data_IF_736904182748
#
_entry.id   IF_736904182748
#
_cell.length_a   1.000
_cell.length_b   1.000
_cell.length_c   1.000
_cell.angle_alpha   90.00
_cell.angle_beta   90.00
_cell.angle_gamma   90.00
#
_symmetry.space_group_name_H-M   'P 1'
#
loop_
_entity.id
_entity.type
_entity.pdbx_description
1 polymer ?
#
# COMPACT_ATOMS: atom_id res chain seq x y z
N UNK A 1 17.25 -23.52 -10.08
CA UNK A 1 17.83 -23.58 -8.88
C UNK A 1 15.90 -23.18 -7.92
N UNK A 2 15.59 -24.09 -7.08
CA UNK A 2 13.93 -23.93 -6.38
C UNK A 2 14.49 -23.37 -5.12
N UNK A 3 14.63 -21.73 -4.80
CA UNK A 3 14.84 -21.23 -3.60
C UNK A 3 13.71 -21.30 -2.51
N UNK A 4 14.44 -22.14 -1.37
CA UNK A 4 12.96 -22.75 -0.68
C UNK A 4 13.09 -21.20 -0.02
N UNK A 5 11.58 -20.40 0.03
CA UNK A 5 10.88 -20.07 0.38
C UNK A 5 10.46 -20.09 1.83
N UNK A 6 11.15 -20.60 2.66
CA UNK A 6 11.03 -20.60 4.13
C UNK A 6 10.92 -19.56 4.95
N UNK A 7 10.04 -18.95 5.72
CA UNK A 7 9.78 -17.71 6.19
C UNK A 7 11.03 -17.30 7.01
N UNK A 8 12.07 -16.90 6.85
CA UNK A 8 13.42 -16.39 7.38
C UNK A 8 12.77 -15.44 8.49
N UNK A 9 13.55 -15.79 9.81
CA UNK A 9 12.63 -14.95 10.75
C UNK A 9 13.70 -13.43 10.42
N UNK A 10 12.82 -12.52 10.61
CA UNK A 10 13.21 -11.12 10.72
C UNK A 10 14.08 -10.83 11.91
N UNK A 11 15.48 -10.46 12.06
CA UNK A 11 15.92 -10.27 13.07
C UNK A 11 16.39 -8.28 12.75
N UNK A 12 16.10 -7.78 13.92
CA UNK A 12 16.42 -6.02 13.37
C UNK A 12 18.07 -6.35 13.12
N UNK A 13 18.43 -4.80 12.82
CA UNK A 13 20.09 -4.92 12.86
C UNK A 13 20.26 -4.59 14.26
N UNK A 14 21.51 -4.95 14.48
CA UNK A 14 21.59 -4.15 16.08
C UNK A 14 21.91 -2.68 16.22
N UNK A 15 21.19 -2.29 17.52
CA UNK A 15 20.94 -1.24 17.58
C UNK A 15 19.64 -0.33 17.17
N UNK A 16 18.94 -0.95 16.47
CA UNK A 16 18.20 -1.14 15.63
C UNK A 16 16.23 -1.98 16.16
N UNK A 17 16.59 -2.37 17.45
CA UNK A 17 15.51 -3.13 17.95
C UNK A 17 14.40 -1.96 18.83
N UNK A 18 14.27 -1.06 18.64
CA UNK A 18 13.53 -0.17 18.55
C UNK A 18 12.67 0.50 17.66
N UNK A 19 11.23 0.21 17.92
CA UNK A 19 10.24 0.37 16.42
C UNK A 19 10.42 1.90 16.29
N UNK A 20 10.43 2.91 17.06
CA UNK A 20 10.46 4.02 16.11
C UNK A 20 11.84 4.05 15.30
N UNK A 21 13.47 4.00 15.41
CA UNK A 21 14.11 3.91 14.75
C UNK A 21 14.15 3.19 13.32
N UNK A 22 13.00 1.75 13.36
CA UNK A 22 12.87 0.95 12.97
C UNK A 22 12.12 1.70 11.46
N UNK A 23 11.01 2.61 11.79
CA UNK A 23 10.17 3.30 11.32
C UNK A 23 10.60 4.67 10.33
N UNK A 24 11.52 5.15 11.41
CA UNK A 24 12.56 6.50 11.15
C UNK A 24 13.27 6.29 9.80
N UNK A 25 14.04 4.71 9.87
CA UNK A 25 15.50 4.77 9.12
C UNK A 25 14.79 4.80 7.78
N UNK A 26 14.12 4.02 7.08
CA UNK A 26 13.85 4.80 5.65
C UNK A 26 13.53 6.18 5.36
N UNK A 27 12.99 6.67 5.92
CA UNK A 27 13.07 8.44 5.45
C UNK A 27 13.98 8.92 5.73
N UNK A 28 14.79 8.89 6.89
CA UNK A 28 16.12 9.64 7.01
C UNK A 28 17.38 9.27 6.82
N UNK A 29 17.91 7.99 6.96
CA UNK A 29 18.95 7.16 6.74
C UNK A 29 19.06 6.46 4.86
N UNK A 30 17.69 5.99 4.80
CA UNK A 30 18.00 4.97 3.40
C UNK A 30 18.62 5.70 2.00
N UNK A 31 19.58 5.24 1.84
CA UNK A 31 19.84 6.18 0.63
C UNK A 31 18.77 5.63 -0.95
N UNK A 32 18.67 7.19 -1.31
CA UNK A 32 17.74 6.95 -2.64
C UNK A 32 18.07 6.11 -3.25
N UNK A 33 17.11 4.85 -3.37
CA UNK A 33 17.08 4.09 -4.94
C UNK A 33 16.98 4.41 -6.18
N UNK A 34 17.78 5.33 -7.27
CA UNK A 34 17.97 5.42 -8.40
C UNK A 34 17.26 4.04 -9.34
N UNK A 35 15.88 4.04 -9.93
CA UNK A 35 15.62 3.29 -10.91
C UNK A 35 14.74 4.20 -11.98
N UNK A 36 15.00 3.24 -13.41
CA UNK A 36 14.43 4.33 -14.43
C UNK A 36 13.00 3.70 -14.62
N UNK A 37 12.21 4.44 -14.26
CA UNK A 37 10.37 4.25 -14.78
C UNK A 37 10.15 4.77 -16.07
N UNK A 38 8.91 4.25 -16.77
CA UNK A 38 8.14 4.97 -17.81
C UNK A 38 7.12 5.37 -17.02
N UNK A 39 6.42 6.67 -17.17
CA UNK A 39 5.36 6.82 -16.44
C UNK A 39 4.58 6.81 -17.48
N UNK A 40 2.87 6.29 -17.42
CA UNK A 40 1.90 5.98 -18.02
C UNK A 40 0.80 6.47 -16.98
N UNK A 41 -0.10 7.41 -17.73
CA UNK A 41 -1.06 8.24 -17.42
C UNK A 41 -2.75 7.52 -17.56
N UNK A 42 -3.15 6.87 -16.48
CA UNK A 42 -4.47 5.96 -16.68
C UNK A 42 -5.36 7.37 -16.08
N UNK A 43 -6.15 7.50 -16.88
CA UNK A 43 -7.69 8.27 -17.02
C UNK A 43 -8.91 7.64 -16.25
N UNK A 44 -9.33 7.87 -15.49
CA UNK A 44 -10.43 7.31 -14.78
C UNK A 44 -11.95 7.84 -15.32
N UNK A 45 -12.94 7.08 -14.79
CA UNK A 45 -13.86 7.48 -15.68
C UNK A 45 -14.51 8.79 -15.08
N UNK A 46 -14.53 9.44 -13.68
CA UNK A 46 -15.11 10.37 -13.44
C UNK A 46 -14.14 11.87 -13.85
N UNK A 47 -13.21 11.09 -15.09
CA UNK A 47 -12.68 12.32 -15.33
C UNK A 47 -10.74 12.92 -14.67
N UNK A 48 -10.91 12.47 -13.57
CA UNK A 48 -9.04 12.35 -13.22
C UNK A 48 -8.52 11.54 -13.56
N UNK A 49 -7.16 11.00 -12.77
CA UNK A 49 -6.04 10.75 -13.33
C UNK A 49 -5.30 9.58 -12.18
N UNK A 50 -4.61 8.54 -12.16
CA UNK A 50 -3.68 8.11 -11.60
C UNK A 50 -2.50 7.52 -12.43
N UNK A 51 -1.16 8.37 -12.10
CA UNK A 51 -0.18 7.72 -12.49
C UNK A 51 1.00 6.63 -12.07
N UNK A 52 1.05 6.03 -13.21
CA UNK A 52 2.05 4.62 -13.01
C UNK A 52 3.05 4.31 -13.94
N UNK A 53 3.88 4.37 -12.93
CA UNK A 53 5.03 4.16 -12.79
C UNK A 53 5.65 2.90 -12.95
N UNK A 54 5.81 2.16 -14.25
CA UNK A 54 6.49 0.80 -14.74
C UNK A 54 7.92 1.04 -14.30
N UNK A 55 8.67 -0.29 -14.11
CA UNK A 55 10.01 -0.57 -14.27
C UNK A 55 10.33 -2.01 -14.19
N UNK A 56 11.44 -2.66 -14.71
CA UNK A 56 11.28 -3.66 -15.13
C UNK A 56 11.42 -4.58 -16.89
N UNK A 57 11.14 -5.71 -17.21
CA UNK A 57 10.75 -6.74 -18.53
C UNK A 57 9.81 -5.95 -19.24
N UNK A 58 9.76 -5.67 -20.40
CA UNK A 58 8.33 -5.18 -21.26
C UNK A 58 7.66 -6.38 -21.80
N UNK A 59 8.19 -8.00 -21.21
CA UNK A 59 7.53 -8.91 -21.96
C UNK A 59 6.42 -9.34 -21.65
N UNK A 60 5.56 -9.35 -22.69
CA UNK A 60 3.82 -9.85 -22.19
C UNK A 60 3.56 -10.35 -21.19
N UNK A 61 4.71 -11.91 -21.03
CA UNK A 61 4.18 -12.56 -20.16
C UNK A 61 4.87 -12.79 -18.48
N UNK A 62 5.98 -11.69 -18.93
CA UNK A 62 6.54 -11.72 -17.00
C UNK A 62 5.51 -10.96 -15.95
N UNK A 63 6.03 -11.90 -14.89
CA UNK A 63 5.22 -11.94 -13.81
C UNK A 63 4.62 -10.28 -13.62
N UNK A 64 3.84 -9.42 -12.90
CA UNK A 64 3.88 -7.97 -13.08
C UNK A 64 3.06 -7.63 -11.50
N UNK A 65 3.99 -6.92 -10.94
CA UNK A 65 3.56 -6.40 -9.44
C UNK A 65 3.06 -5.26 -9.52
N UNK A 66 1.98 -5.02 -9.36
CA UNK A 66 1.23 -3.85 -8.81
C UNK A 66 1.86 -3.11 -7.59
N UNK A 67 2.66 -2.17 -6.76
CA UNK A 67 3.25 -1.79 -5.86
C UNK A 67 2.28 -0.45 -5.49
N UNK A 68 1.55 -0.48 -4.06
CA UNK A 68 0.97 0.72 -3.45
C UNK A 68 1.47 1.20 -2.67
N UNK A 69 1.42 2.69 -2.83
CA UNK A 69 2.51 3.27 -1.35
C UNK A 69 1.07 3.59 -0.35
N UNK A 70 2.20 3.72 0.99
CA UNK A 70 1.23 4.57 2.21
C UNK A 70 0.92 5.68 1.86
N UNK A 71 0.18 6.80 3.18
CA UNK A 71 0.12 7.60 3.19
C UNK A 71 1.14 9.06 2.66
N UNK A 72 0.83 9.69 2.24
CA UNK A 72 2.21 10.83 1.84
C UNK A 72 3.05 10.32 0.85
N UNK A 73 2.90 9.29 0.30
CA UNK A 73 3.70 8.37 -0.13
C UNK A 73 4.00 8.73 -2.04
N UNK A 74 4.92 7.94 -2.18
CA UNK A 74 4.71 8.25 -4.13
C UNK A 74 5.48 6.80 -4.27
N UNK A 75 6.10 6.66 -5.64
CA UNK A 75 6.64 5.41 -6.46
C UNK A 75 7.72 5.94 -5.80
N UNK A 76 8.56 7.26 -5.35
CA UNK A 76 9.76 7.46 -5.06
C UNK A 76 10.01 7.21 -3.24
N UNK A 77 8.81 6.74 -3.02
CA UNK A 77 9.02 6.07 -1.41
C UNK A 77 10.22 5.16 -1.78
N UNK A 78 11.18 5.36 -0.63
CA UNK A 78 12.68 4.08 -0.64
C UNK A 78 12.26 2.89 -0.91
N UNK A 79 10.84 2.17 0.12
CA UNK A 79 10.31 0.93 0.08
C UNK A 79 9.80 0.73 -1.05
N UNK A 80 9.58 1.20 -2.15
CA UNK A 80 8.78 1.63 -3.23
C UNK A 80 10.02 1.10 -4.36
N UNK A 81 10.58 1.75 -4.68
CA UNK A 81 11.81 2.29 -5.19
C UNK A 81 12.68 0.86 -5.33
N UNK A 82 12.92 0.01 -3.88
CA UNK A 82 13.84 -1.10 -3.19
C UNK A 82 12.90 -2.23 -3.70
N UNK A 83 11.57 -2.24 -3.33
CA UNK A 83 11.03 -3.41 -3.90
C UNK A 83 11.25 -3.42 -5.57
N UNK A 84 10.81 -2.52 -6.31
CA UNK A 84 10.55 -2.62 -7.73
C UNK A 84 11.70 -3.15 -8.07
N UNK A 85 13.13 -2.49 -8.02
CA UNK A 85 14.59 -2.77 -8.22
C UNK A 85 14.62 -4.52 -7.64
N UNK A 86 14.21 -4.98 -6.43
CA UNK A 86 14.23 -5.95 -6.54
C UNK A 86 13.53 -7.49 -7.17
N UNK A 87 12.41 -7.11 -7.59
CA UNK A 87 11.62 -7.87 -8.32
C UNK A 87 12.37 -7.68 -10.11
N UNK A 88 12.89 -6.31 -9.82
CA UNK A 88 13.65 -6.91 -11.80
C UNK A 88 14.72 -7.66 -11.43
N UNK A 89 15.54 -7.32 -10.52
CA UNK A 89 16.30 -8.35 -10.42
C UNK A 89 15.87 -9.92 -10.39
N UNK A 90 14.94 -10.15 -10.28
CA UNK A 90 14.48 -11.80 -10.47
C UNK A 90 13.61 -11.42 -11.80
N UNK A 91 13.70 -10.86 -12.99
CA UNK A 91 12.85 -11.19 -14.13
C UNK A 91 11.32 -10.26 -14.47
N UNK A 92 10.70 -9.59 -13.25
CA UNK A 92 9.72 -9.24 -13.01
C UNK A 92 9.55 -7.87 -13.40
N UNK A 93 7.90 -7.52 -14.12
CA UNK A 93 7.80 -6.21 -14.20
C UNK A 93 7.09 -5.70 -13.05
N UNK A 94 7.28 -4.68 -12.46
CA UNK A 94 6.75 -3.91 -11.68
C UNK A 94 6.12 -1.98 -12.01
N UNK A 95 5.25 -1.79 -11.37
CA UNK A 95 4.18 -0.73 -11.66
C UNK A 95 3.56 -0.16 -10.16
N UNK A 96 4.44 0.57 -10.15
CA UNK A 96 4.04 1.45 -8.97
C UNK A 96 2.87 2.41 -8.98
N UNK A 97 2.20 2.32 -8.52
CA UNK A 97 0.95 3.21 -8.55
C UNK A 97 0.91 4.72 -8.14
N UNK A 98 0.09 5.84 -8.35
CA UNK A 98 0.51 7.17 -7.55
C UNK A 98 -0.83 7.08 -7.01
N UNK A 99 -1.17 7.08 -5.97
CA UNK A 99 -2.68 7.59 -6.10
C UNK A 99 -2.99 9.13 -5.96
N UNK A 100 -3.92 9.42 -6.26
CA UNK A 100 -4.48 10.99 -7.06
C UNK A 100 -3.94 11.92 -6.14
N UNK A 101 -3.00 12.58 -6.95
CA UNK A 101 -2.15 13.72 -6.40
C UNK A 101 -1.07 13.44 -5.87
N UNK A 102 -0.53 12.20 -5.91
CA UNK A 102 0.78 11.37 -5.25
C UNK A 102 1.97 11.74 -6.25
N UNK A 103 1.68 11.77 -7.82
CA UNK A 103 3.17 11.79 -8.62
C UNK A 103 3.65 12.79 -9.02
N UNK A 104 3.40 14.38 -8.06
CA UNK A 104 4.42 15.07 -8.14
C UNK A 104 3.01 16.41 -9.00
N UNK A 105 2.18 15.91 -9.63
CA UNK A 105 1.06 16.48 -10.80
C UNK A 105 -0.23 16.25 -9.63
N UNK A 106 -0.88 17.60 -9.40
CA UNK A 106 -2.14 17.69 -8.51
C UNK A 106 -3.27 16.82 -9.59
N UNK A 107 -4.07 16.02 -8.67
CA UNK A 107 -5.24 15.50 -9.53
C UNK A 107 -6.43 16.41 -10.00
N UNK A 108 -6.58 16.67 -10.72
CA UNK A 108 -8.33 17.06 -11.60
C UNK A 108 -9.06 17.57 -10.67
N UNK A 109 -9.73 16.39 -9.87
CA UNK A 109 -10.90 16.92 -9.14
C UNK A 109 -10.92 17.71 -7.46
N UNK A 110 -11.65 17.79 -6.87
CA UNK A 110 -11.37 18.40 -5.21
C UNK A 110 -10.94 17.08 -4.70
N UNK A 111 -11.69 16.03 -4.68
CA UNK A 111 -10.98 14.76 -3.78
C UNK A 111 -10.28 14.69 -4.24
N UNK A 112 -9.78 13.82 -3.56
CA UNK A 112 -8.10 13.08 -3.30
C UNK A 112 -7.90 11.76 -3.45
N UNK A 113 -7.01 10.65 -2.94
CA UNK A 113 -7.00 9.38 -2.48
C UNK A 113 -7.37 9.21 -0.93
N UNK A 114 -7.83 8.20 -0.39
CA UNK A 114 -8.28 7.94 0.61
C UNK A 114 -8.04 6.55 1.08
N UNK A 115 -8.16 5.95 2.74
CA UNK A 115 -7.64 4.60 2.99
C UNK A 115 -8.72 3.42 2.37
N UNK A 116 -9.84 3.90 1.69
CA UNK A 116 -10.79 3.01 1.44
C UNK A 116 -11.10 3.02 -0.27
N UNK A 117 -9.93 3.53 -1.16
CA UNK A 117 -10.19 4.11 -2.28
C UNK A 117 -9.94 2.70 -3.27
N UNK A 118 -10.79 1.72 -3.16
CA UNK A 118 -10.66 0.51 -3.63
C UNK A 118 -11.25 0.42 -5.07
N UNK A 119 -12.06 1.73 -5.28
CA UNK A 119 -12.18 1.95 -6.59
C UNK A 119 -11.05 2.24 -7.29
N UNK A 120 -10.38 3.01 -7.12
CA UNK A 120 -9.05 3.77 -7.89
C UNK A 120 -8.18 2.05 -7.89
N UNK A 121 -8.18 1.26 -7.16
CA UNK A 121 -7.39 0.19 -7.55
C UNK A 121 -7.82 -0.69 -8.33
N UNK A 122 -8.87 -0.94 -8.52
CA UNK A 122 -9.61 -1.50 -9.18
C UNK A 122 -9.79 -1.54 -10.62
N UNK A 123 -9.94 -0.14 -10.95
CA UNK A 123 -9.16 0.79 -12.22
C UNK A 123 -8.02 0.46 -12.37
N UNK A 124 -7.06 0.63 -12.12
CA UNK A 124 -5.74 0.03 -11.97
C UNK A 124 -5.32 -1.17 -12.34
N UNK A 125 -5.77 -2.59 -11.66
CA UNK A 125 -6.09 -3.98 -12.00
C UNK A 125 -6.59 -4.59 -13.13
N UNK A 126 -7.48 -3.48 -13.65
CA UNK A 126 -8.65 -3.55 -14.96
C UNK A 126 -7.81 -3.15 -15.88
N UNK A 127 -6.94 -2.22 -16.18
CA UNK A 127 -6.03 -1.48 -16.77
C UNK A 127 -4.86 -2.80 -17.17
N UNK A 128 -3.90 -2.99 -16.30
CA UNK A 128 -3.20 -3.79 -15.94
C UNK A 128 -3.36 -4.87 -16.67
N UNK A 129 -4.39 -5.45 -16.26
CA UNK A 129 -4.99 -7.20 -17.00
C UNK A 129 -5.41 -6.98 -18.21
N UNK A 130 -6.15 -6.11 -18.97
CA UNK A 130 -6.32 -5.68 -20.13
C UNK A 130 -4.98 -5.46 -21.18
N UNK A 131 -3.94 -4.64 -20.48
CA UNK A 131 -2.25 -4.28 -20.92
C UNK A 131 -1.68 -5.38 -20.90
N UNK A 132 -1.71 -6.58 -19.77
CA UNK A 132 -0.64 -7.92 -20.39
C UNK A 132 -1.99 -8.90 -19.67
N UNK A 133 -2.64 -9.21 -20.57
CA UNK A 133 -3.39 -10.33 -20.41
C UNK A 133 -3.45 -12.01 -19.95
N UNK A 134 -1.82 -11.84 -20.17
CA UNK A 134 -1.33 -13.35 -19.63
C UNK A 134 0.01 -13.57 -18.60
N UNK A 135 -0.17 -12.29 -18.04
CA UNK A 135 1.37 -12.05 -16.90
C UNK A 135 0.17 -12.90 -16.13
N UNK A 136 0.68 -13.40 -14.83
CA UNK A 136 0.95 -13.16 -13.80
C UNK A 136 0.69 -11.95 -13.46
N UNK A 137 -0.28 -11.83 -12.38
CA UNK A 137 -0.51 -10.15 -11.72
C UNK A 137 -1.12 -10.36 -10.43
N UNK A 138 0.35 -9.68 -9.81
CA UNK A 138 0.13 -9.58 -8.19
C UNK A 138 0.00 -8.12 -7.64
N UNK A 139 -0.35 -7.95 -6.68
CA UNK A 139 -0.20 -6.71 -5.64
C UNK A 139 0.59 -6.35 -4.31
N UNK A 140 1.16 -5.73 -4.10
CA UNK A 140 1.82 -5.71 -2.81
C UNK A 140 1.61 -3.77 -2.60
N UNK A 141 0.98 -3.96 -1.33
CA UNK A 141 0.23 -2.67 -0.44
C UNK A 141 0.87 -2.13 1.01
N UNK A 142 1.85 -1.13 1.19
CA UNK A 142 2.24 -0.60 2.28
C UNK A 142 1.25 0.45 3.04
N UNK A 143 1.47 0.01 4.23
CA UNK A 143 0.40 1.22 5.32
C UNK A 143 -0.90 1.28 4.76
N UNK A 144 -1.30 2.40 4.14
CA UNK A 144 -2.96 2.54 3.60
C UNK A 144 -3.03 2.42 2.31
N UNK A 145 -1.59 1.38 1.95
CA UNK A 145 -1.82 0.87 0.43
C UNK A 145 -2.36 -0.29 0.63
N UNK A 146 -1.72 -0.92 1.76
CA UNK A 146 -2.43 -2.50 2.57
C UNK A 146 -3.43 -2.47 2.50
N UNK A 147 -3.71 -1.41 3.39
CA UNK A 147 -5.28 -1.52 3.90
C UNK A 147 -6.49 -1.19 2.53
N UNK A 148 -6.29 -0.71 1.40
CA UNK A 148 -6.52 -0.68 0.34
C UNK A 148 -6.93 -1.65 -0.49
N UNK A 149 -5.64 -2.44 -0.47
CA UNK A 149 -5.48 -3.84 -1.22
C UNK A 149 -6.41 -4.52 -0.66
N UNK A 150 -5.81 -4.68 0.83
CA UNK A 150 -7.18 -5.82 1.84
C UNK A 150 -8.55 -5.61 1.57
N UNK A 151 -9.11 -4.44 2.17
CA UNK A 151 -10.62 -3.66 1.44
C UNK A 151 -10.72 -4.39 0.30
N UNK A 152 -10.04 -4.01 -0.79
CA UNK A 152 -10.56 -4.33 -2.19
C UNK A 152 -11.01 -6.15 -2.91
N UNK A 153 -9.48 -6.54 -1.80
CA UNK A 153 -9.70 -8.51 -1.76
C UNK A 153 -10.85 -8.95 -1.50
N UNK A 154 -11.35 -8.74 0.07
CA UNK A 154 -12.22 -8.67 0.19
C UNK A 154 -13.67 -8.36 -0.39
N UNK A 155 -13.94 -7.13 -0.78
CA UNK A 155 -15.14 -6.88 -1.64
C UNK A 155 -14.81 -7.36 -2.88
N UNK A 156 -13.77 -7.97 -3.33
CA UNK A 156 -13.74 -8.60 -4.92
C UNK A 156 -13.68 -10.36 -5.02
N UNK A 157 -13.37 -10.87 -3.50
CA UNK A 157 -13.23 -11.87 -3.24
C UNK A 157 -12.63 -13.27 -4.10
N UNK A 158 -13.67 -13.99 -5.27
CA UNK A 158 -12.54 -14.78 -6.67
C UNK A 158 -12.57 -13.83 -7.62
N UNK A 159 -13.11 -12.78 -7.60
CA UNK A 159 -12.83 -11.72 -8.82
C UNK A 159 -11.72 -10.52 -8.75
N UNK A 160 -11.14 -10.63 -7.61
CA UNK A 160 -10.11 -9.65 -7.51
C UNK A 160 -8.90 -9.72 -8.90
N UNK A 161 -9.07 -11.00 -9.67
CA UNK A 161 -7.99 -11.02 -10.90
C UNK A 161 -6.65 -10.81 -10.87
N UNK A 162 -6.13 -10.59 -9.48
CA UNK A 162 -4.69 -10.77 -8.90
C UNK A 162 -4.75 -12.57 -8.78
N UNK A 163 -3.48 -12.83 -8.63
CA UNK A 163 -3.19 -14.41 -8.48
C UNK A 163 -2.23 -14.39 -6.98
N UNK A 164 -1.81 -13.44 -6.21
CA UNK A 164 -1.49 -13.13 -5.02
C UNK A 164 -1.19 -11.98 -4.86
N UNK A 165 -1.47 -11.68 -3.43
CA UNK A 165 -1.11 -10.75 -2.45
C UNK A 165 -0.13 -9.95 -1.30
N UNK A 166 0.69 -8.88 -1.07
CA UNK A 166 1.00 -9.07 0.24
C UNK A 166 0.66 -7.46 0.55
N UNK A 167 0.57 -7.74 1.99
CA UNK A 167 -0.34 -6.27 2.59
C UNK A 167 0.87 -5.84 3.58
N UNK A 168 1.43 -5.17 4.29
CA UNK A 168 2.74 -4.82 5.07
C UNK A 168 2.33 -3.72 5.73
N UNK A 169 2.65 -3.18 7.13
CA UNK A 169 2.06 -2.68 8.21
C UNK A 169 0.85 -2.03 7.95
N UNK A 170 -0.67 -2.71 8.00
CA UNK A 170 -1.55 -2.38 7.77
C UNK A 170 -2.11 -1.86 8.81
N UNK A 171 -3.44 -0.54 8.96
CA UNK A 171 -3.60 0.38 9.66
C UNK A 171 -5.18 -0.58 9.88
N UNK A 172 -5.52 -1.80 9.87
CA UNK A 172 -6.40 -2.50 9.91
C UNK A 172 -8.03 -2.15 10.42
N UNK A 173 -7.96 -1.35 11.63
CA UNK A 173 -9.14 -0.55 12.25
C UNK A 173 -8.31 1.24 12.11
N UNK A 174 -9.22 1.79 11.40
CA UNK A 174 -8.72 3.29 10.98
C UNK A 174 -9.00 4.46 11.95
N UNK A 175 -10.19 4.21 12.60
CA UNK A 175 -10.57 4.56 14.09
C UNK A 175 -9.42 4.66 14.78
N UNK A 176 -8.84 2.97 15.21
CA UNK A 176 -7.68 2.82 16.35
C UNK A 176 -6.83 3.16 16.14
N UNK A 177 -6.31 3.50 14.84
CA UNK A 177 -4.75 3.61 14.15
C UNK A 177 -4.68 5.40 14.30
N UNK A 178 -5.88 6.05 14.14
CA UNK A 178 -5.77 7.58 14.27
C UNK A 178 -5.90 7.71 16.12
N UNK A 179 -6.42 6.85 16.70
CA UNK A 179 -5.89 7.16 18.44
C UNK A 179 -4.85 6.79 18.32
N UNK A 180 -4.04 5.81 18.10
CA UNK A 180 -3.02 5.34 18.39
C UNK A 180 -1.88 6.26 17.99
N UNK A 181 -1.62 6.44 17.08
CA UNK A 181 -0.57 7.82 16.68
C UNK A 181 -1.01 8.88 17.26
N UNK A 182 -2.06 9.51 17.76
CA UNK A 182 -2.36 10.55 18.63
C UNK A 182 -1.52 10.68 20.29
N UNK A 183 -1.05 8.96 20.24
CA UNK A 183 -0.40 9.25 21.78
C UNK A 183 1.35 8.64 21.94
N UNK A 184 1.53 8.91 22.68
CA UNK A 184 3.29 8.71 23.30
C UNK A 184 3.89 9.70 22.15
N UNK A 185 5.19 8.76 21.40
CA UNK A 185 6.42 9.73 20.60
C UNK A 185 5.33 9.62 19.02
N UNK A 186 4.37 9.08 19.55
CA UNK A 186 3.58 8.47 18.04
C UNK A 186 2.67 10.14 17.21
N UNK A 187 2.92 11.64 18.22
CA UNK A 187 2.47 11.99 18.18
C UNK A 187 3.32 13.12 17.19
N UNK A 188 4.57 13.12 17.32
CA UNK A 188 5.39 12.97 16.25
C UNK A 188 4.94 13.12 14.73
N UNK A 189 4.79 11.67 14.54
CA UNK A 189 4.26 11.53 13.03
C UNK A 189 2.82 11.61 12.79
N UNK A 190 1.67 12.27 13.75
CA UNK A 190 0.89 12.80 13.31
C UNK A 190 0.67 14.05 12.88
N UNK A 191 1.79 14.99 13.89
CA UNK A 191 1.94 16.47 13.42
C UNK A 191 2.85 16.54 12.30
N UNK A 192 3.87 15.47 11.53
CA UNK A 192 4.10 15.52 10.46
C UNK A 192 2.92 15.09 9.21
N UNK A 193 2.05 14.03 9.42
CA UNK A 193 1.43 13.46 8.32
C UNK A 193 0.22 15.03 8.30
N UNK A 194 0.00 15.48 9.30
CA UNK A 194 -1.10 16.80 9.34
C UNK A 194 -0.65 17.83 8.58
N UNK A 195 0.77 18.44 9.03
CA UNK A 195 1.49 19.49 7.79
C UNK A 195 1.62 18.73 6.99
N UNK A 196 1.61 17.66 6.11
CA UNK A 196 1.81 17.20 4.76
C UNK A 196 0.51 17.34 3.62
N UNK A 197 -0.71 16.94 4.64
CA UNK A 197 -2.29 16.88 3.94
C UNK A 197 -2.58 18.38 4.13
N UNK A 198 -2.44 18.54 5.32
CA UNK A 198 -3.23 20.54 5.17
C UNK A 198 -1.86 21.54 3.87
N UNK A 199 -0.88 21.14 3.63
CA UNK A 199 0.19 22.08 2.92
C UNK A 199 -0.59 21.42 1.19
N UNK A 200 -0.98 20.05 1.30
CA UNK A 200 -1.52 19.08 -0.09
C UNK A 200 -2.68 20.00 -0.35
N UNK A 201 -3.69 19.98 0.55
CA UNK A 201 -4.68 20.73 0.49
C UNK A 201 -5.02 22.25 -0.16
N UNK A 202 -4.19 23.08 0.88
CA UNK A 202 -3.54 24.53 0.20
C UNK A 202 -3.13 24.67 -0.99
N UNK A 203 -1.93 23.70 -1.60
CA UNK A 203 -1.78 23.47 -2.87
C UNK A 203 -2.58 23.40 -3.98
N UNK A 204 -3.48 22.82 -3.71
CA UNK A 204 -4.87 22.43 -4.43
C UNK A 204 -5.53 23.56 -4.34
N UNK A 205 -5.79 24.65 -3.13
CA UNK A 205 -6.74 24.95 -3.76
C UNK A 205 -5.99 26.44 -4.56
N UNK A 206 -4.63 26.52 -4.30
CA UNK A 206 -4.10 27.59 -5.63
C UNK A 206 -3.80 27.37 -6.59
N UNK A 207 -3.82 26.01 -6.57
CA UNK A 207 -3.72 25.76 -8.28
C UNK A 207 -5.22 25.53 -8.74
N UNK A 208 -5.83 25.23 -8.29
CA UNK A 208 -7.50 24.78 -8.41
C UNK A 208 -8.17 26.94 -8.92
N UNK A 209 -7.51 27.68 -8.01
CA UNK A 209 -7.54 28.85 -8.39
C UNK A 209 -6.61 29.77 -9.59
N UNK A 210 -5.67 28.80 -9.83
CA UNK A 210 -4.71 29.57 -11.13
C UNK A 210 -5.48 29.33 -12.27
N UNK A 211 -5.61 27.87 -12.25
CA UNK A 211 -6.36 26.81 -13.18
C UNK A 211 -7.73 27.81 -13.70
N UNK A 212 -8.49 28.32 -13.11
CA UNK A 212 -9.60 28.39 -13.30
C UNK A 212 -10.47 27.07 -12.91
N UNK A 213 -10.35 26.42 -12.22
CA UNK A 213 -11.27 24.87 -11.99
C UNK A 213 -12.12 25.99 -11.00
N UNK A 214 -13.64 26.53 -11.26
CA UNK A 214 -14.24 27.21 -10.29
C UNK A 214 -14.97 26.38 -8.71
N UNK A 215 -15.35 24.77 -9.87
CA UNK A 215 -16.39 23.97 -8.97
C UNK A 215 -15.64 23.16 -7.95
N UNK A 216 -14.18 22.60 -8.73
CA UNK A 216 -13.37 22.37 -7.41
C UNK A 216 -13.31 23.08 -6.49
N UNK A 217 -12.47 24.44 -6.66
CA UNK A 217 -12.55 25.50 -5.84
C UNK A 217 -13.62 25.56 -4.72
N UNK A 218 -14.41 25.73 -5.14
CA UNK A 218 -15.74 25.84 -4.01
C UNK A 218 -15.91 25.17 -3.61
N UNK A 219 -15.55 24.02 -3.63
CA UNK A 219 -15.99 22.66 -3.04
C UNK A 219 -14.41 22.52 -1.97
N UNK A 220 -13.60 23.00 -2.15
CA UNK A 220 -12.19 23.08 -1.14
C UNK A 220 -12.86 24.51 -0.07
N UNK A 221 -13.28 25.17 -0.72
CA UNK A 221 -13.50 26.37 0.21
C UNK A 221 -14.36 26.26 1.47
N UNK A 222 -15.83 25.32 0.95
CA UNK A 222 -16.64 24.81 1.65
C UNK A 222 -16.39 24.10 2.74
N UNK A 223 -14.96 23.38 2.81
CA UNK A 223 -14.50 22.91 4.08
C UNK A 223 -13.89 24.19 4.77
N UNK A 224 -13.70 25.15 4.72
CA UNK A 224 -13.59 26.00 5.94
C UNK A 224 -11.84 26.17 5.91
N UNK A 225 -11.37 27.33 7.01
CA UNK A 225 -10.89 26.93 7.44
C UNK A 225 -9.87 25.82 7.91
N UNK A 226 -8.85 25.75 7.51
CA UNK A 226 -7.73 24.39 7.60
C UNK A 226 -6.95 24.56 8.94
N UNK A 227 -6.91 25.67 9.43
CA UNK A 227 -5.98 25.72 10.76
C UNK A 227 -6.66 24.62 11.78
N UNK A 228 -5.78 24.49 12.62
CA UNK A 228 -5.40 24.11 14.06
C UNK A 228 -6.27 22.66 13.57
N UNK A 229 -6.24 22.20 12.70
CA UNK A 229 -6.42 20.32 12.76
C UNK A 229 -5.26 19.79 13.07
N UNK A 230 -5.45 18.72 14.10
CA UNK A 230 -3.76 18.50 14.62
C UNK A 230 -4.02 16.99 14.71
N UNK A 231 -5.58 16.57 14.87
CA UNK A 231 -5.63 14.92 14.36
C UNK A 231 -5.83 14.38 13.29
N UNK A 232 -6.12 13.04 13.19
CA UNK A 232 -6.67 12.78 12.04
C UNK A 232 -7.90 12.79 11.95
N UNK A 233 -8.73 12.82 13.26
CA UNK A 233 -10.19 12.46 13.48
C UNK A 233 -10.69 13.97 13.14
N UNK A 234 -9.59 15.14 13.27
CA UNK A 234 -9.92 16.34 12.27
C UNK A 234 -10.23 16.18 10.71
N UNK A 235 -9.01 16.04 10.42
CA UNK A 235 -8.47 16.23 9.07
C UNK A 235 -9.74 14.95 8.29
N UNK A 236 -9.97 14.08 9.08
CA UNK A 236 -10.29 12.95 7.97
C UNK A 236 -11.84 13.81 8.39
N UNK A 237 -12.60 14.08 9.16
CA UNK A 237 -13.93 14.71 9.62
C UNK A 237 -13.96 16.14 8.65
N UNK A 238 -13.25 16.44 8.88
CA UNK A 238 -13.60 18.05 7.97
C UNK A 238 -13.32 18.40 6.41
N UNK A 239 -12.38 17.26 5.89
CA UNK A 239 -11.70 16.98 4.78
C UNK A 239 -11.95 16.31 3.91
N UNK A 240 -11.76 14.63 4.02
CA UNK A 240 -11.68 13.31 3.79
C UNK A 240 -13.34 13.06 3.51
N UNK A 241 -13.61 13.04 4.84
CA UNK A 241 -15.64 12.82 4.72
C UNK A 241 -16.49 13.63 3.54
N UNK A 242 -16.36 14.59 3.74
CA UNK A 242 -16.98 15.80 2.87
C UNK A 242 -16.60 15.55 1.34
N UNK A 243 -15.46 15.60 1.25
CA UNK A 243 -14.92 15.29 -0.41
C UNK A 243 -15.23 13.92 -0.69
N UNK A 244 -15.66 13.03 -0.13
CA UNK A 244 -15.46 11.63 -0.61
C UNK A 244 -17.33 10.66 -0.24
N UNK A 245 -18.04 11.72 0.15
CA UNK A 245 -19.66 11.22 0.56
C UNK A 245 -19.82 10.43 1.67
N UNK A 246 -18.54 10.31 2.55
CA UNK A 246 -19.01 9.80 3.95
C UNK A 246 -19.78 11.14 5.43
N UNK A 247 -20.56 10.41 6.17
CA UNK A 247 -21.15 11.74 6.86
C UNK A 247 -20.25 12.49 7.85
N UNK A 248 -19.39 11.67 8.42
CA UNK A 248 -18.28 11.75 9.27
C UNK A 248 -17.08 11.07 9.17
N UNK A 249 -15.72 11.40 9.91
CA UNK A 249 -14.87 10.64 10.10
C UNK A 249 -15.16 8.93 10.47
N UNK A 250 -15.88 9.02 11.78
CA UNK A 250 -15.88 7.87 12.05
C UNK A 250 -16.99 7.19 11.01
N UNK A 251 -18.15 6.92 10.06
CA UNK A 251 -18.75 6.65 9.23
C UNK A 251 -17.27 6.09 8.11
N UNK A 252 -16.30 6.97 8.09
CA UNK A 252 -15.51 6.68 6.75
C UNK A 252 -14.40 5.77 7.53
N UNK A 253 -13.83 5.46 8.67
CA UNK A 253 -13.08 4.71 9.12
C UNK A 253 -13.95 3.60 9.75
N UNK A 254 -15.35 2.96 9.52
CA UNK A 254 -15.85 1.92 9.65
C UNK A 254 -16.25 1.52 7.98
N UNK A 255 -16.10 2.47 7.00
CA UNK A 255 -16.08 1.35 6.11
C UNK A 255 -14.96 1.63 5.40
N UNK A 256 -13.93 1.88 5.56
CA UNK A 256 -12.77 1.94 5.33
C UNK A 256 -11.68 1.20 5.35
N UNK A 257 -12.11 0.38 7.12
CA UNK A 257 -11.27 -0.24 7.59
C UNK A 257 -11.45 -1.62 6.91
N UNK A 258 -9.73 -2.31 6.59
CA UNK A 258 -10.06 -3.34 5.86
C UNK A 258 -10.20 -4.77 6.46
N UNK A 259 -10.16 -4.44 8.66
CA UNK A 259 -10.33 -5.51 9.01
C UNK A 259 -11.76 -6.25 8.56
N UNK A 260 -12.76 -5.02 8.32
CA UNK A 260 -13.79 -5.97 8.47
C UNK A 260 -14.01 -6.56 7.04
N UNK A 261 -13.28 -6.41 5.75
CA UNK A 261 -13.79 -7.35 4.83
C UNK A 261 -12.37 -8.60 4.99
N UNK A 262 -11.32 -8.55 5.70
CA UNK A 262 -10.87 -10.13 5.67
C UNK A 262 -11.79 -11.51 5.65
N UNK A 263 -12.50 -11.92 5.91
CA UNK A 263 -13.06 -12.86 6.01
C UNK A 263 -13.35 -13.11 3.96
N UNK A 264 -13.49 -12.44 3.43
CA UNK A 264 -14.11 -12.32 2.36
C UNK A 264 -12.69 -12.32 1.43
N UNK A 265 -11.49 -12.08 1.50
CA UNK A 265 -10.28 -12.93 0.62
C UNK A 265 -10.39 -13.90 0.13
N UNK A 266 -9.99 -14.13 -1.29
CA UNK A 266 -10.15 -15.32 -1.80
C UNK A 266 -8.91 -15.43 -2.37
N UNK A 267 -8.03 -13.99 -2.54
CA UNK A 267 -6.67 -14.80 -3.34
C UNK A 267 -5.64 -14.63 -2.22
N UNK A 268 -4.99 -15.73 -2.88
CA UNK A 268 -3.81 -16.05 -1.91
C UNK A 268 -3.04 -14.46 -1.24
N UNK A 269 -2.83 -14.87 0.31
CA UNK A 269 -2.56 -13.10 0.75
C UNK A 269 -1.68 -13.32 1.64
N UNK A 270 -0.71 -12.59 1.85
CA UNK A 270 0.24 -12.68 2.79
C UNK A 270 -0.05 -10.97 3.73
N UNK A 271 0.00 -11.08 5.04
CA UNK A 271 -0.02 -10.22 5.65
C UNK A 271 1.38 -10.28 6.02
N UNK A 272 2.16 -9.28 6.73
CA UNK A 272 3.32 -8.74 7.22
C UNK A 272 3.18 -7.52 8.04
N UNK A 273 3.45 -8.05 9.42
CA UNK A 273 3.03 -7.16 10.50
C UNK A 273 4.22 -7.23 11.49
N UNK A 274 4.24 -6.10 12.04
CA UNK A 274 5.21 -5.61 13.05
C UNK A 274 4.25 -5.92 14.27
N UNK A 275 4.36 -6.37 15.86
CA UNK A 275 4.25 -6.31 16.77
C UNK A 275 3.91 -4.89 17.82
N UNK A 276 5.83 -4.23 17.19
CA UNK A 276 6.18 -2.99 18.06
C UNK A 276 5.44 -1.63 16.88
N UNK A 277 4.96 -2.25 16.19
CA UNK A 277 4.08 -0.98 15.28
C UNK A 277 3.87 -0.19 15.95
N UNK A 278 4.21 1.36 15.87
CA UNK A 278 3.87 2.57 16.69
C UNK A 278 2.61 3.15 16.16
N UNK A 279 2.41 2.75 15.20
CA UNK A 279 0.52 3.05 14.59
C UNK A 279 -0.56 2.51 15.15
N UNK A 280 -0.42 1.39 15.06
CA UNK A 280 -1.21 0.06 16.03
C UNK A 280 -0.98 -0.24 17.09
N UNK A 281 -2.56 -0.71 17.24
CA UNK A 281 -2.68 -0.84 18.74
C UNK A 281 -2.27 -2.75 18.72
N UNK A 282 -1.85 -3.53 19.69
CA UNK A 282 -1.95 -5.06 19.45
C UNK A 282 -3.50 -5.67 19.50
N UNK A 283 -4.39 -4.64 19.96
CA UNK A 283 -5.64 -5.68 19.58
C UNK A 283 -6.38 -4.61 18.63
N UNK A 284 -5.82 -3.69 17.54
CA UNK A 284 -6.19 -4.03 16.32
C UNK A 284 -6.15 -4.93 15.21
N UNK A 285 -4.95 -5.69 15.16
CA UNK A 285 -4.61 -6.88 14.46
C UNK A 285 -5.60 -7.83 14.94
N UNK A 286 -5.94 -8.54 13.40
CA UNK A 286 -6.96 -9.46 13.21
C UNK A 286 -6.79 -10.04 13.89
N UNK A 287 -7.77 -11.18 14.77
CA UNK A 287 -7.52 -12.83 15.36
C UNK A 287 -7.40 -13.50 14.24
N UNK A 288 -7.49 -14.27 14.57
CA UNK A 288 -7.13 -15.86 13.38
C UNK A 288 -8.38 -16.19 13.04
N UNK A 289 -9.15 -16.10 13.68
CA UNK A 289 -11.07 -16.25 12.97
C UNK A 289 -11.72 -15.04 12.24
N UNK A 290 -11.01 -13.82 12.25
CA UNK A 290 -11.39 -13.12 11.45
C UNK A 290 -10.41 -13.41 9.67
N UNK A 291 -9.81 -13.95 9.71
CA UNK A 291 -8.53 -14.39 8.50
C UNK A 291 -9.37 -15.19 8.00
N UNK A 292 -9.43 -15.29 6.29
CA UNK A 292 -9.67 -16.01 5.35
C UNK A 292 -9.06 -17.12 5.38
N UNK A 293 -9.63 -18.18 4.86
CA UNK A 293 -8.13 -19.39 4.96
C UNK A 293 -7.32 -19.29 3.26
N UNK A 294 -7.22 -18.12 2.60
CA UNK A 294 -6.63 -17.42 1.70
C UNK A 294 -5.35 -16.58 2.19
N UNK A 295 -5.48 -16.21 3.95
CA UNK A 295 -4.82 -15.05 4.52
C UNK A 295 -4.30 -15.61 5.27
N UNK A 296 -2.73 -15.73 5.42
CA UNK A 296 -1.48 -15.69 5.95
C UNK A 296 -1.06 -14.34 6.97
N UNK A 297 -1.15 -14.09 7.99
CA UNK A 297 -0.64 -13.31 9.16
C UNK A 297 0.57 -13.71 9.23
N UNK A 298 1.93 -13.17 8.94
CA UNK A 298 3.24 -12.98 9.86
C UNK A 298 3.53 -11.91 10.34
N UNK A 299 3.16 -12.41 11.75
CA UNK A 299 3.47 -11.46 12.81
C UNK A 299 5.04 -11.97 13.45
N UNK A 300 6.03 -10.54 13.16
CA UNK A 300 6.88 -10.23 13.80
C UNK A 300 6.96 -9.48 15.24
N UNK A 301 8.07 -10.15 16.51
CA UNK A 301 7.85 -9.19 17.18
C UNK A 301 8.42 -7.60 17.23
N UNK A 302 9.37 -7.95 15.83
CA UNK A 302 9.63 -6.16 15.80
C UNK A 302 9.87 -5.69 14.80
N UNK A 303 9.90 -4.65 14.41
CA UNK A 303 10.20 -4.16 12.64
C UNK A 303 9.40 -2.73 12.68
N UNK A 304 8.88 -2.27 13.51
CA UNK A 304 8.14 -0.69 13.42
C UNK A 304 6.99 -0.58 12.50
N UNK A 305 7.64 0.38 11.71
CA UNK A 305 5.47 0.53 10.54
C UNK A 305 6.83 0.99 9.19
N UNK A 306 6.42 -0.53 8.51
CA UNK A 306 7.38 -0.45 7.41
C UNK A 306 9.09 -0.81 7.57
N UNK A 307 9.39 -1.07 8.77
CA UNK A 307 10.74 -0.45 8.56
C UNK A 307 11.75 -1.74 8.51
N UNK A 308 11.36 -2.84 8.84
CA UNK A 308 12.10 -4.47 8.93
C UNK A 308 13.24 -4.34 8.29
N UNK A 309 14.39 -3.22 8.74
CA UNK A 309 15.35 -3.14 8.70
C UNK A 309 16.44 -4.10 9.52
N UNK A 310 17.43 -5.15 8.67
CA UNK A 310 17.70 -6.05 9.36
C UNK A 310 19.46 -5.82 8.58
N UNK A 311 20.91 -6.84 8.90
CA UNK A 311 22.21 -7.09 8.86
C UNK A 311 22.92 -5.90 9.33
N UNK A 312 23.33 -5.41 9.29
CA UNK A 312 24.28 -4.08 10.08
C UNK A 312 23.93 -2.81 9.70
N UNK A 313 24.07 -1.98 10.69
CA UNK A 313 24.07 -0.01 10.38
C UNK A 313 25.31 0.30 8.97
N UNK A 314 26.17 -0.27 8.86
CA UNK A 314 26.96 -0.44 7.87
C UNK A 314 26.71 -0.90 6.57
N UNK A 315 25.98 -1.72 6.62
CA UNK A 315 25.38 -3.03 5.51
C UNK A 315 24.19 -2.83 6.02
N UNK A 316 23.28 -2.19 5.57
CA UNK A 316 22.05 -1.95 6.33
C UNK A 316 20.79 -3.50 5.12
N UNK A 317 20.23 -4.38 5.30
CA UNK A 317 19.55 -4.85 5.04
C UNK A 317 18.09 -4.61 4.94
N UNK A 318 17.35 -5.15 4.17
CA UNK A 318 15.81 -4.41 3.66
C UNK A 318 15.80 -5.97 3.92
N UNK A 319 14.72 -6.80 4.85
CA UNK A 319 13.96 -8.32 4.91
C UNK A 319 12.67 -8.09 3.73
N UNK A 320 11.97 -6.83 3.48
CA UNK A 320 10.56 -6.84 2.88
C UNK A 320 11.29 -6.67 1.42
N UNK A 321 12.40 -6.42 0.46
CA UNK A 321 12.30 -6.64 -0.32
C UNK A 321 13.18 -7.92 -0.75
N UNK A 322 13.60 -8.94 -0.03
CA UNK A 322 13.60 -10.33 -0.23
C UNK A 322 12.59 -11.55 0.31
N UNK A 323 11.43 -10.70 1.03
CA UNK A 323 10.66 -11.70 1.52
C UNK A 323 9.51 -11.80 0.50
N UNK A 324 9.51 -10.73 0.32
CA UNK A 324 8.28 -10.28 -0.75
C UNK A 324 8.29 -10.97 -2.02
N UNK A 325 9.27 -10.69 -2.74
CA UNK A 325 9.66 -11.53 -3.91
C UNK A 325 9.60 -12.91 -4.41
N UNK A 326 10.44 -13.31 -3.00
CA UNK A 326 10.39 -15.24 -2.25
C UNK A 326 8.96 -15.48 -2.70
N UNK A 327 7.64 -14.85 -1.31
CA UNK A 327 6.64 -15.22 -1.20
C UNK A 327 5.97 -15.54 -2.53
N UNK A 328 5.99 -14.64 -3.34
CA UNK A 328 5.14 -13.75 -4.65
C UNK A 328 5.64 -14.93 -5.22
N UNK A 329 7.06 -16.02 -5.65
CA UNK A 329 7.09 -16.34 -6.53
C UNK A 329 7.01 -18.07 -6.09
N UNK A 330 6.51 -18.32 -4.81
CA UNK A 330 6.10 -19.49 -4.42
C UNK A 330 4.88 -20.02 -4.68
N UNK A 331 4.03 -18.71 -5.44
CA UNK A 331 2.50 -18.94 -6.13
C UNK A 331 2.81 -19.49 -7.39
N UNK A 332 3.70 -19.14 -8.08
CA UNK A 332 4.16 -19.37 -9.73
C UNK A 332 4.45 -20.84 -10.00
N UNK A 333 5.26 -21.40 -8.51
CA UNK A 333 5.43 -22.75 -9.12
C UNK A 333 4.68 -24.04 -8.45
N UNK A 334 2.99 -23.51 -8.12
CA UNK A 334 2.59 -24.39 -8.13
C UNK A 334 1.26 -25.10 -9.09
N UNK A 335 1.90 -24.57 -10.42
CA UNK A 335 0.75 -25.08 -11.52
C UNK A 335 1.34 -26.02 -12.50
N UNK A 336 1.66 -26.69 -12.33
CA UNK A 336 2.38 -27.83 -13.23
C UNK A 336 1.28 -29.05 -12.86
N UNK A 337 0.07 -29.02 -13.39
CA UNK A 337 -0.69 -30.55 -13.63
C UNK A 337 0.20 -31.80 -13.44
N UNK A 338 -0.30 -32.56 -12.47
CA UNK A 338 0.79 -33.87 -13.04
C UNK A 338 0.35 -34.77 -14.13
N UNK A 339 1.17 -34.85 -14.82
CA UNK A 339 1.03 -35.36 -16.18
C UNK A 339 0.48 -36.79 -15.45
N UNK A 340 -0.49 -37.48 -15.87
CA UNK A 340 -0.86 -38.72 -15.43
C UNK A 340 -0.19 -39.60 -16.61
N UNK A 341 1.26 -40.47 -15.91
CA UNK A 341 1.84 -41.28 -17.11
C UNK A 341 1.03 -42.20 -16.81
N UNK A 342 -0.38 -42.33 -18.15
CA UNK A 342 -0.76 -43.79 -18.00
C UNK A 342 -0.26 -44.74 -18.42
N UNK A 343 1.00 -45.31 -17.84
CA UNK A 343 1.76 -47.03 -17.90
C UNK A 343 0.70 -47.90 -19.38
N UNK A 344 0.53 -48.13 -20.61
CA UNK A 344 0.41 -49.04 -21.01
C UNK A 344 1.51 -50.30 -20.77
N UNK A 345 0.22 -51.28 -20.22
CA UNK A 345 0.63 -52.84 -19.93
C UNK A 345 0.25 -53.44 -21.18
N UNK A 346 0.96 -53.38 -21.74
CA UNK A 346 0.94 -54.78 -22.75
C UNK A 346 1.56 -56.33 -22.52
#
# INVERSE_FOLDING_TARGET
MIVSCAPERFIPAPGLGNPHLQTLWGPLWRKTVHIDRERERLWLDDGDFLDLDWHGPHSAEAPLVLVLHGLTGSSNSPYVAGLQRALNAQGWASVALNWRGCSGEPNLLARSYHSGASEDLAAAIAHLRARRPLAPLFAVGYSLGGNVLLKHLGEAGNHSQLQGAVAVSVPFRLDQCADRIGQGFSRFYQAHFMREMVAYVRNKQRQFQHDGRDEGLAALAALGSLDNMRTFWDFDGRVTAPLHGFSDAADYYRRASSRYFMAGISTPTLVIQAADDPFVFPHSLPEPGELSASTHLELHLRGGHVGFVDGTLRRPGYYLERRIPCWLASLGCGSEPARDSAGSAT
#
